data_IF_183960088522
#
_entry.id   IF_183960088522
#
_cell.length_a   1.000
_cell.length_b   1.000
_cell.length_c   1.000
_cell.angle_alpha   90.00
_cell.angle_beta   90.00
_cell.angle_gamma   90.00
#
_symmetry.space_group_name_H-M   'P 1'
#
loop_
_entity.id
_entity.type
_entity.pdbx_description
1 polymer ?
#
# COMPACT_ATOMS: atom_id res chain seq x y z
N UNK A 1 11.07 8.64 3.77
CA UNK A 1 12.34 8.35 3.46
C UNK A 1 12.31 8.24 1.79
N UNK A 2 13.79 8.35 1.39
CA UNK A 2 13.67 8.52 -0.27
C UNK A 2 14.57 6.53 -0.17
N UNK A 3 13.97 5.82 -0.65
CA UNK A 3 14.23 4.51 -1.28
C UNK A 3 15.06 4.40 -1.86
N UNK A 4 16.83 3.99 -1.32
CA UNK A 4 17.93 3.23 -2.04
C UNK A 4 17.87 2.18 -2.78
N UNK A 5 17.73 0.90 -1.62
CA UNK A 5 18.13 -0.02 -2.15
C UNK A 5 17.10 -1.03 -1.52
N UNK A 6 16.85 -2.38 -1.92
CA UNK A 6 16.07 -3.81 -1.54
C UNK A 6 16.79 -4.60 -1.56
N UNK A 7 17.13 -5.58 -0.38
CA UNK A 7 17.25 -6.81 -0.72
C UNK A 7 16.19 -7.98 -1.20
N UNK A 8 16.71 -8.93 -1.59
CA UNK A 8 15.72 -9.98 -1.90
C UNK A 8 15.69 -11.40 -1.95
N UNK A 9 14.94 -12.22 -1.23
CA UNK A 9 15.09 -13.70 -1.06
C UNK A 9 13.85 -14.48 -1.31
N UNK A 10 14.58 -15.73 -1.49
CA UNK A 10 13.43 -16.25 -2.68
C UNK A 10 13.42 -17.46 -2.19
N UNK A 11 12.64 -18.16 -1.73
CA UNK A 11 12.19 -19.82 -0.97
C UNK A 11 11.24 -20.17 -2.64
N UNK A 12 11.88 -20.95 -3.01
CA UNK A 12 11.26 -21.87 -4.77
C UNK A 12 11.19 -23.11 -4.24
N UNK A 13 10.25 -23.88 -4.27
CA UNK A 13 9.53 -25.39 -4.63
C UNK A 13 10.10 -25.71 -5.31
N UNK A 14 11.12 -26.89 -5.53
CA UNK A 14 11.54 -27.51 -6.22
C UNK A 14 10.49 -28.25 -7.22
N UNK A 15 10.87 -28.18 -8.64
CA UNK A 15 10.14 -28.11 -9.91
C UNK A 15 9.43 -26.79 -10.44
N UNK A 16 9.38 -25.46 -9.62
CA UNK A 16 8.85 -24.37 -9.76
C UNK A 16 9.17 -23.78 -11.32
N UNK A 17 8.62 -23.59 -12.29
CA UNK A 17 8.62 -23.22 -13.87
C UNK A 17 9.83 -22.14 -13.97
N UNK A 18 10.83 -22.39 -14.92
CA UNK A 18 11.75 -21.33 -14.61
C UNK A 18 11.30 -20.46 -15.75
N UNK A 19 10.39 -20.30 -16.37
CA UNK A 19 9.55 -19.15 -17.59
C UNK A 19 8.54 -18.35 -16.44
N UNK A 20 8.31 -19.46 -15.06
CA UNK A 20 7.80 -18.18 -14.78
C UNK A 20 8.34 -17.41 -13.90
N UNK A 21 9.58 -17.86 -13.44
CA UNK A 21 10.37 -17.49 -12.38
C UNK A 21 11.16 -16.30 -13.10
N UNK A 22 11.19 -16.18 -14.18
CA UNK A 22 11.56 -15.43 -15.21
C UNK A 22 11.02 -13.91 -15.53
N UNK A 23 9.25 -14.37 -15.63
CA UNK A 23 8.46 -13.58 -15.89
C UNK A 23 8.61 -12.76 -14.30
N UNK A 24 8.23 -13.66 -13.20
CA UNK A 24 8.11 -12.71 -11.89
C UNK A 24 9.84 -11.98 -11.81
N UNK A 25 10.71 -12.12 -12.10
CA UNK A 25 12.16 -11.45 -11.88
C UNK A 25 11.78 -10.44 -12.76
N UNK A 26 11.21 -10.46 -13.76
CA UNK A 26 11.71 -9.49 -15.09
C UNK A 26 10.43 -8.15 -14.58
N UNK A 27 9.29 -8.89 -14.32
CA UNK A 27 8.63 -7.56 -13.26
C UNK A 27 8.86 -6.87 -12.12
N UNK A 28 9.74 -7.88 -11.31
CA UNK A 28 10.70 -6.89 -10.18
C UNK A 28 11.43 -6.07 -10.56
N UNK A 29 11.83 -6.42 -11.93
CA UNK A 29 13.28 -5.01 -11.88
C UNK A 29 12.82 -4.26 -12.76
N UNK A 30 11.08 -4.37 -13.07
CA UNK A 30 10.04 -3.50 -14.03
C UNK A 30 9.57 -2.13 -12.61
N UNK A 31 9.20 -2.65 -12.07
CA UNK A 31 9.15 -2.35 -10.56
C UNK A 31 10.09 -0.89 -9.76
N UNK A 32 10.86 -2.27 -9.57
CA UNK A 32 12.22 -1.52 -9.06
C UNK A 32 12.75 -0.13 -9.90
N UNK A 33 12.73 -0.19 -11.33
CA UNK A 33 13.31 1.17 -11.88
C UNK A 33 12.10 2.47 -11.80
N UNK A 34 10.89 1.87 -11.41
CA UNK A 34 9.87 2.92 -11.59
C UNK A 34 9.84 3.51 -10.47
N UNK A 35 10.07 2.69 -9.26
CA UNK A 35 10.24 3.36 -7.95
C UNK A 35 11.93 3.95 -7.64
N UNK A 36 12.38 3.79 -8.29
CA UNK A 36 14.10 4.11 -8.73
C UNK A 36 14.61 3.63 -7.48
N UNK A 37 14.59 2.40 -7.13
CA UNK A 37 15.59 1.73 -6.38
C UNK A 37 16.35 0.46 -6.99
N UNK A 38 17.19 0.09 -6.29
CA UNK A 38 18.70 -0.66 -6.81
C UNK A 38 18.38 -1.85 -5.82
N UNK A 39 17.59 -3.21 -6.44
CA UNK A 39 18.36 -4.35 -6.03
C UNK A 39 19.71 -4.65 -5.73
N UNK A 40 20.14 -4.74 -4.78
CA UNK A 40 21.59 -5.04 -4.27
C UNK A 40 21.87 -6.15 -3.70
N UNK A 41 21.30 -6.74 -3.13
CA UNK A 41 21.70 -8.32 -3.00
C UNK A 41 20.17 -8.96 -2.83
N UNK A 42 20.37 -10.62 -2.47
CA UNK A 42 19.43 -11.41 -2.21
C UNK A 42 20.19 -12.90 -1.85
N UNK A 43 19.03 -13.77 -1.58
CA UNK A 43 19.23 -15.02 -1.53
C UNK A 43 18.25 -15.91 -1.98
N UNK A 44 18.64 -17.39 -2.29
CA UNK A 44 17.91 -18.36 -3.18
C UNK A 44 17.44 -19.29 -2.38
N UNK A 45 16.90 -20.02 -1.31
CA UNK A 45 16.82 -21.42 -1.02
C UNK A 45 15.40 -21.99 -1.51
N UNK A 46 16.27 -23.36 -2.30
CA UNK A 46 15.61 -24.11 -3.15
C UNK A 46 14.90 -25.38 -1.89
N UNK A 47 13.59 -25.64 -2.01
CA UNK A 47 12.93 -26.73 -0.50
C UNK A 47 12.21 -27.88 -1.52
N UNK A 48 11.68 -28.85 -1.30
CA UNK A 48 11.79 -30.21 -1.43
C UNK A 48 10.01 -29.77 -1.81
N UNK A 49 9.89 -30.56 -2.87
CA UNK A 49 8.36 -30.27 -3.26
C UNK A 49 7.38 -30.96 -2.41
N UNK A 50 6.05 -29.92 -1.96
CA UNK A 50 5.48 -30.07 -1.29
C UNK A 50 4.94 -29.46 0.35
N UNK A 51 7.15 -28.68 0.14
CA UNK A 51 7.44 -28.02 1.61
C UNK A 51 6.81 -26.82 1.33
N UNK A 52 6.46 -25.99 0.17
CA UNK A 52 6.26 -25.06 -0.13
C UNK A 52 5.13 -24.44 -0.74
N UNK A 53 4.98 -23.20 -1.40
CA UNK A 53 3.51 -22.85 -2.03
C UNK A 53 3.87 -22.07 -3.43
N UNK A 54 4.71 -23.12 -3.91
CA UNK A 54 5.61 -22.52 -5.15
C UNK A 54 6.64 -21.45 -5.21
N UNK A 55 6.31 -20.58 -4.55
CA UNK A 55 7.66 -19.58 -4.32
C UNK A 55 7.02 -18.57 -3.60
N UNK A 56 7.84 -18.00 -2.32
CA UNK A 56 7.60 -17.14 -1.63
C UNK A 56 8.86 -15.81 -1.66
N UNK A 57 8.27 -14.92 -2.05
CA UNK A 57 8.96 -13.48 -2.01
C UNK A 57 9.36 -12.71 -1.25
N UNK A 58 10.53 -12.56 -0.43
CA UNK A 58 10.67 -11.62 0.58
C UNK A 58 11.69 -10.45 0.69
N UNK A 59 11.38 -9.58 0.69
CA UNK A 59 11.84 -8.24 0.37
C UNK A 59 12.10 -7.20 1.46
N UNK A 60 13.49 -6.35 1.94
CA UNK A 60 13.74 -5.52 2.81
C UNK A 60 14.48 -4.30 2.15
N UNK A 61 13.87 -3.48 2.29
CA UNK A 61 14.37 -1.85 1.67
C UNK A 61 15.13 -1.21 2.75
N UNK A 62 15.91 -0.06 2.79
CA UNK A 62 16.67 1.04 2.98
C UNK A 62 16.89 1.98 2.05
N UNK A 63 16.76 3.03 3.01
CA UNK A 63 16.19 4.36 2.54
C UNK A 63 16.72 5.33 3.58
N UNK A 64 16.84 6.62 2.88
CA UNK A 64 17.39 8.07 3.40
C UNK A 64 16.17 8.55 4.16
N UNK A 65 16.34 9.36 5.46
CA UNK A 65 15.30 9.98 6.16
C UNK A 65 15.65 11.76 6.20
N UNK A 66 15.00 12.29 5.06
CA UNK A 66 15.30 14.12 4.90
C UNK A 66 14.85 14.19 6.01
N UNK A 67 16.24 15.21 6.86
CA UNK A 67 16.56 15.70 8.26
C UNK A 67 15.18 16.93 8.44
N UNK A 68 14.16 17.28 7.44
CA UNK A 68 13.67 18.06 7.21
C UNK A 68 11.69 17.19 8.26
N UNK A 69 11.76 15.72 7.72
CA UNK A 69 10.98 14.63 8.58
C UNK A 69 10.73 14.87 9.53
N UNK A 70 10.08 15.16 10.42
CA UNK A 70 9.97 15.01 11.77
C UNK A 70 9.10 13.26 12.06
N UNK A 71 10.23 12.59 12.48
CA UNK A 71 9.43 11.50 13.10
C UNK A 71 8.92 10.58 14.35
N UNK A 72 8.65 12.07 15.10
CA UNK A 72 8.62 12.33 16.70
C UNK A 72 7.13 12.61 16.87
N UNK A 73 6.02 12.86 15.57
CA UNK A 73 5.00 13.63 15.66
C UNK A 73 3.78 13.44 16.31
N UNK A 74 3.64 13.35 17.37
CA UNK A 74 2.50 13.37 18.34
C UNK A 74 0.82 13.94 17.46
N UNK A 75 0.06 13.28 17.68
CA UNK A 75 -0.67 13.71 16.83
C UNK A 75 -1.76 14.40 18.33
N UNK A 76 -2.39 15.26 17.36
CA UNK A 76 -3.59 16.48 18.02
C UNK A 76 -4.95 16.04 17.54
N UNK A 77 -5.85 16.79 18.81
CA UNK A 77 -7.58 16.63 18.43
C UNK A 77 -7.52 17.87 17.19
N UNK A 78 -7.84 17.39 16.40
CA UNK A 78 -8.07 18.33 15.24
C UNK A 78 -7.20 17.64 13.93
N UNK A 79 -6.34 17.05 14.30
CA UNK A 79 -5.92 16.19 13.07
C UNK A 79 -6.63 15.57 12.00
N UNK A 80 -5.66 15.91 10.64
CA UNK A 80 -7.07 15.04 9.58
C UNK A 80 -5.86 13.79 9.62
N UNK A 81 -6.93 13.14 8.47
CA UNK A 81 -6.39 11.70 7.89
C UNK A 81 -6.66 11.71 6.41
N UNK A 82 -5.99 11.71 5.29
CA UNK A 82 -5.78 11.55 3.80
C UNK A 82 -5.62 10.26 3.72
N UNK A 83 -6.46 10.40 2.53
CA UNK A 83 -5.98 8.45 1.48
C UNK A 83 -5.81 9.18 0.16
N UNK A 84 -4.87 8.14 -0.55
CA UNK A 84 -4.59 8.51 -2.13
C UNK A 84 -5.34 8.17 -2.91
N UNK A 85 -6.17 7.10 -2.45
CA UNK A 85 -7.34 7.04 -3.78
C UNK A 85 -8.28 5.93 -2.88
N UNK A 86 -9.16 5.13 -3.76
CA UNK A 86 -9.76 3.86 -3.52
C UNK A 86 -9.40 3.18 -2.03
N UNK A 87 -10.62 2.14 -2.02
CA UNK A 87 -9.78 1.11 -1.31
C UNK A 87 -10.16 -0.37 -1.68
N UNK A 88 -10.00 -1.32 -1.24
CA UNK A 88 -10.24 -2.86 -1.49
C UNK A 88 -10.02 -2.84 -2.58
N UNK A 89 -9.26 -2.24 -3.53
CA UNK A 89 -8.88 -2.87 -4.98
C UNK A 89 -8.05 -4.25 -5.02
N UNK A 90 -7.34 -4.51 -4.89
CA UNK A 90 -5.93 -5.51 -4.27
C UNK A 90 -6.49 -6.46 -3.50
N UNK A 91 -7.25 -6.38 -2.36
CA UNK A 91 -7.74 -7.47 -1.63
C UNK A 91 -9.15 -8.06 -2.36
N UNK A 92 -9.68 -7.58 -3.23
CA UNK A 92 -10.52 -7.94 -3.99
C UNK A 92 -10.13 -8.48 -5.49
N UNK A 93 -9.23 -7.75 -6.03
CA UNK A 93 -8.08 -8.59 -6.83
C UNK A 93 -7.82 -9.69 -6.51
N UNK A 94 -6.91 -10.22 -5.65
CA UNK A 94 -5.98 -11.44 -5.28
C UNK A 94 -7.17 -12.39 -4.85
N UNK A 95 -8.09 -12.15 -4.09
CA UNK A 95 -9.71 -13.01 -3.61
C UNK A 95 -10.39 -13.35 -5.05
N UNK A 96 -10.77 -13.12 -5.83
CA UNK A 96 -11.29 -13.21 -7.01
C UNK A 96 -10.51 -14.30 -7.50
N UNK A 97 -9.28 -13.69 -7.80
CA UNK A 97 -8.41 -15.01 -8.41
C UNK A 97 -8.49 -15.97 -7.98
N UNK A 98 -8.03 -16.25 -6.27
CA UNK A 98 -7.98 -17.14 -5.52
C UNK A 98 -9.25 -18.30 -5.56
N UNK A 99 -10.53 -17.67 -5.71
CA UNK A 99 -11.30 -18.27 -5.67
C UNK A 99 -12.20 -18.63 -7.36
N UNK A 100 -11.21 -18.14 -7.78
CA UNK A 100 -11.84 -18.71 -9.34
C UNK A 100 -12.87 -18.11 -9.57
N UNK A 101 -13.25 -16.90 -9.30
CA UNK A 101 -14.24 -16.22 -9.41
C UNK A 101 -14.06 -15.18 -10.94
N UNK A 102 -14.56 -15.75 -12.03
CA UNK A 102 -14.99 -14.97 -13.17
C UNK A 102 -15.91 -13.90 -13.15
N UNK A 103 -16.35 -12.80 -12.97
CA UNK A 103 -16.87 -11.42 -12.27
C UNK A 103 -16.40 -10.91 -13.77
N UNK A 104 -17.50 -10.17 -14.17
CA UNK A 104 -18.11 -9.46 -15.57
C UNK A 104 -16.59 -8.53 -15.58
N UNK A 105 -16.26 -8.20 -14.89
CA UNK A 105 -15.39 -7.16 -14.72
C UNK A 105 -14.09 -7.32 -14.23
N UNK A 106 -12.78 -7.33 -14.89
CA UNK A 106 -11.77 -6.82 -14.19
C UNK A 106 -11.35 -6.11 -13.23
N UNK A 107 -11.33 -6.66 -12.33
CA UNK A 107 -10.59 -5.84 -10.86
C UNK A 107 -9.07 -6.05 -10.96
N UNK A 108 -8.39 -4.82 -11.26
CA UNK A 108 -6.80 -5.06 -11.20
C UNK A 108 -6.21 -4.51 -10.34
N UNK A 109 -5.20 -5.06 -9.21
CA UNK A 109 -4.38 -5.00 -8.26
C UNK A 109 -4.19 -3.54 -8.29
N UNK A 110 -4.08 -2.47 -7.54
CA UNK A 110 -3.48 -1.06 -7.02
C UNK A 110 -2.47 -0.58 -6.63
N UNK A 111 -1.38 -2.18 -6.65
CA UNK A 111 0.45 -2.03 -6.51
C UNK A 111 0.63 -1.01 -6.86
N UNK A 112 1.51 -0.19 -6.40
CA UNK A 112 2.04 1.04 -6.64
C UNK A 112 3.45 1.40 -6.13
N UNK A 113 4.32 2.19 -7.04
CA UNK A 113 5.44 2.50 -5.97
C UNK A 113 4.78 4.05 -5.73
N UNK A 114 4.82 4.41 -4.62
CA UNK A 114 3.88 5.71 -3.79
C UNK A 114 5.23 6.83 -3.69
N UNK A 115 6.65 6.33 -3.73
CA UNK A 115 7.65 7.28 -3.50
C UNK A 115 7.72 8.85 -3.75
N UNK A 116 7.03 8.90 -5.29
CA UNK A 116 7.14 10.29 -5.92
C UNK A 116 5.46 11.06 -5.37
N UNK A 117 4.74 10.19 -5.24
CA UNK A 117 3.64 10.96 -4.23
C UNK A 117 4.08 11.11 -2.86
N UNK A 118 4.62 10.64 -2.30
CA UNK A 118 4.80 10.95 -1.11
C UNK A 118 5.87 12.29 -0.96
N UNK A 119 7.00 12.09 -2.12
CA UNK A 119 8.09 12.91 -2.02
C UNK A 119 7.04 14.40 -2.17
N UNK A 120 6.48 14.58 -3.41
CA UNK A 120 5.24 15.91 -3.56
C UNK A 120 4.84 16.44 -2.48
N UNK A 121 4.31 15.23 -1.50
CA UNK A 121 3.64 16.07 -0.26
C UNK A 121 4.80 16.75 0.46
N UNK A 122 5.54 16.08 0.87
CA UNK A 122 6.85 16.08 1.50
C UNK A 122 7.53 17.71 1.03
N UNK A 123 7.58 17.91 0.02
CA UNK A 123 8.56 19.18 -0.88
C UNK A 123 7.43 20.04 -0.28
N UNK A 124 6.48 20.50 0.00
CA UNK A 124 5.69 21.59 0.68
C UNK A 124 5.92 21.99 1.97
N UNK A 125 6.83 21.21 2.65
CA UNK A 125 6.71 20.91 3.85
C UNK A 125 5.70 20.89 4.95
N UNK A 126 4.42 20.25 5.16
CA UNK A 126 3.25 20.03 5.81
C UNK A 126 3.91 19.52 7.10
N UNK A 127 3.13 20.05 8.29
CA UNK A 127 2.61 19.16 9.48
C UNK A 127 2.04 17.58 9.36
N UNK A 128 3.04 17.15 8.86
CA UNK A 128 2.64 15.39 8.91
C UNK A 128 2.79 15.18 9.82
N UNK A 129 1.78 14.16 10.73
CA UNK A 129 1.79 13.24 12.20
C UNK A 129 2.47 12.21 11.98
N UNK A 130 1.92 11.02 10.81
CA UNK A 130 2.56 9.64 10.64
C UNK A 130 2.31 9.56 8.94
N UNK A 131 2.97 8.73 8.07
CA UNK A 131 1.77 7.80 7.10
C UNK A 131 2.03 6.23 7.71
N UNK A 132 1.24 5.81 6.70
CA UNK A 132 1.10 4.44 7.01
C UNK A 132 0.24 3.66 5.77
N UNK A 133 0.87 2.72 5.39
CA UNK A 133 -0.06 1.85 4.46
C UNK A 133 -1.04 1.15 5.32
N UNK A 134 -2.18 0.91 4.45
CA UNK A 134 -3.33 0.34 5.16
C UNK A 134 -3.70 -1.38 4.51
N UNK A 135 -2.62 -1.98 4.87
CA UNK A 135 -2.45 -3.18 4.27
C UNK A 135 -3.16 -4.31 4.81
N UNK A 136 -2.69 -5.04 5.94
CA UNK A 136 -3.07 -5.82 6.41
C UNK A 136 -4.63 -5.76 7.46
N UNK A 137 -5.39 -6.54 7.59
CA UNK A 137 -6.86 -5.94 8.16
C UNK A 137 -7.37 -4.41 7.10
N UNK A 138 -7.01 -3.95 6.32
CA UNK A 138 -7.27 -2.84 6.02
C UNK A 138 -7.36 -1.06 6.50
N UNK A 139 -8.07 -0.20 6.54
CA UNK A 139 -8.15 0.80 6.51
C UNK A 139 -8.41 0.75 7.83
N UNK A 140 -9.69 -0.08 8.19
CA UNK A 140 -9.88 -0.35 9.55
C UNK A 140 -9.08 -0.50 10.82
N UNK A 141 -8.21 -1.53 10.36
CA UNK A 141 -7.07 -2.07 11.41
C UNK A 141 -5.77 -0.93 11.77
N UNK A 142 -5.56 -0.02 10.81
CA UNK A 142 -4.61 0.87 10.78
C UNK A 142 -5.04 2.12 11.98
N UNK A 143 -6.62 2.54 11.15
CA UNK A 143 -6.73 3.84 11.90
C UNK A 143 -6.62 3.26 13.92
N UNK A 144 -7.42 1.78 14.00
CA UNK A 144 -7.77 1.45 15.33
C UNK A 144 -6.23 1.30 16.01
N UNK A 145 -5.12 0.83 15.54
CA UNK A 145 -3.88 0.74 15.59
C UNK A 145 -3.70 2.33 15.97
N UNK A 146 -3.49 3.39 15.36
CA UNK A 146 -3.53 4.57 15.75
C UNK A 146 -4.18 5.21 16.97
N UNK A 147 -5.50 4.59 17.04
CA UNK A 147 -6.14 4.81 17.85
C UNK A 147 -5.86 5.15 19.36
N UNK A 148 -5.73 3.55 19.59
CA UNK A 148 -5.13 3.28 20.69
C UNK A 148 -3.69 3.16 20.92
N UNK A 149 -2.93 3.29 20.18
CA UNK A 149 -1.23 4.09 20.27
C UNK A 149 -1.73 5.36 21.01
N UNK A 150 -1.69 6.52 20.28
CA UNK A 150 -2.62 7.11 20.65
C UNK A 150 -3.45 8.09 22.00
N UNK A 151 -4.21 7.19 22.24
CA UNK A 151 -5.54 7.17 23.17
C UNK A 151 -6.51 8.47 22.56
N UNK A 152 -6.56 8.08 21.16
CA UNK A 152 -7.42 8.97 20.77
C UNK A 152 -8.69 8.83 20.00
N UNK A 153 -9.42 8.96 19.66
CA UNK A 153 -10.77 8.70 19.25
C UNK A 153 -10.16 9.15 17.40
N UNK A 154 -10.97 8.51 16.75
CA UNK A 154 -10.88 8.29 15.17
C UNK A 154 -12.46 8.70 14.50
N UNK A 155 -12.86 9.43 14.08
CA UNK A 155 -14.06 9.45 13.31
C UNK A 155 -13.68 9.88 12.03
N UNK A 156 -14.39 8.70 10.90
CA UNK A 156 -14.47 8.52 9.66
C UNK A 156 -15.51 8.90 8.99
N UNK A 157 -15.64 9.90 7.52
CA UNK A 157 -16.73 10.29 6.88
C UNK A 157 -16.51 8.69 6.06
N UNK A 158 -17.54 8.29 6.16
CA UNK A 158 -17.33 7.08 4.98
C UNK A 158 -18.15 7.45 3.62
N UNK A 159 -19.05 8.71 3.14
CA UNK A 159 -18.88 9.16 2.08
C UNK A 159 -17.21 9.96 1.17
N UNK A 160 -16.71 9.78 2.08
CA UNK A 160 -14.64 10.50 1.63
C UNK A 160 -13.91 8.80 1.42
N UNK A 161 -14.56 8.12 1.90
CA UNK A 161 -14.19 6.96 1.56
C UNK A 161 -14.37 6.11 0.00
N UNK A 162 -13.76 6.27 -1.10
CA UNK A 162 -14.11 6.08 -2.07
C UNK A 162 -13.83 4.10 -2.58
N UNK A 163 -15.11 3.78 -2.75
CA UNK A 163 -14.77 2.01 -3.20
C UNK A 163 -15.42 1.88 -4.60
N UNK A 164 -14.79 1.70 -5.56
CA UNK A 164 -15.31 0.95 -6.52
C UNK A 164 -16.52 0.24 -6.47
N UNK A 165 -17.48 0.40 -7.33
CA UNK A 165 -18.98 0.06 -7.51
C UNK A 165 -18.78 -1.34 -7.84
N UNK A 166 -17.92 -2.11 -8.67
CA UNK A 166 -17.36 -3.14 -8.95
C UNK A 166 -16.44 -4.48 -7.54
N UNK A 167 -15.76 -3.57 -7.02
CA UNK A 167 -15.23 -3.58 -5.50
C UNK A 167 -16.05 -3.96 -4.84
N UNK A 168 -17.34 -3.17 -4.26
CA UNK A 168 -18.06 -3.02 -3.68
C UNK A 168 -19.28 -3.92 -3.37
N UNK A 169 -19.84 -4.06 -4.71
CA UNK A 169 -20.57 -5.44 -5.34
C UNK A 169 -19.67 -6.71 -5.02
N UNK A 170 -18.59 -6.78 -5.31
CA UNK A 170 -17.89 -8.02 -4.39
C UNK A 170 -17.91 -8.54 -3.14
N UNK A 171 -17.36 -7.32 -2.30
CA UNK A 171 -17.58 -6.83 -1.02
C UNK A 171 -19.08 -7.89 -0.28
N UNK A 172 -20.31 -6.50 -0.92
CA UNK A 172 -21.53 -7.22 -0.90
C UNK A 172 -21.93 -8.88 -0.85
N UNK A 173 -21.40 -9.40 -2.19
CA UNK A 173 -21.65 -10.76 -2.72
C UNK A 173 -20.75 -11.79 -1.13
N UNK A 174 -19.43 -11.75 -1.11
CA UNK A 174 -18.72 -11.86 -0.03
C UNK A 174 -18.97 -11.93 1.30
N UNK A 175 -19.81 -10.65 1.71
CA UNK A 175 -20.16 -10.75 3.40
C UNK A 175 -18.80 -9.92 3.81
N UNK A 176 -17.82 -8.94 3.10
CA UNK A 176 -17.33 -8.38 3.69
C UNK A 176 -17.18 -7.06 3.24
N UNK A 177 -16.84 -6.15 4.53
CA UNK A 177 -16.60 -5.01 4.69
C UNK A 177 -15.60 -4.25 4.08
N UNK A 178 -15.37 -3.42 3.05
CA UNK A 178 -14.39 -2.73 2.33
C UNK A 178 -13.20 -1.99 3.47
N UNK A 179 -13.83 -1.73 4.77
CA UNK A 179 -12.88 -1.09 5.11
C UNK A 179 -11.62 -2.14 5.91
N UNK A 180 -12.13 -3.47 5.78
CA UNK A 180 -11.51 -4.58 6.38
C UNK A 180 -10.42 -5.34 5.33
N UNK A 181 -10.98 -5.08 4.55
CA UNK A 181 -9.92 -5.86 3.06
C UNK A 181 -8.64 -4.96 2.87
N UNK A 182 -7.67 -5.52 2.50
CA UNK A 182 -5.98 -5.35 2.14
C UNK A 182 -6.30 -4.45 0.99
N UNK A 183 -5.42 -3.36 0.88
CA UNK A 183 -4.91 -2.42 0.07
C UNK A 183 -3.05 -2.70 -0.05
N UNK A 184 -3.02 -2.15 -1.61
CA UNK A 184 -1.54 -2.07 -1.99
C UNK A 184 -1.17 -0.78 -2.70
N UNK A 185 -0.53 -0.04 -2.71
CA UNK A 185 -0.89 1.21 -3.71
C UNK A 185 -1.18 2.30 -2.59
N UNK A 186 -1.43 2.44 -1.55
CA UNK A 186 -2.18 3.15 -0.35
C UNK A 186 -1.36 3.54 0.75
N UNK A 187 -1.81 4.76 0.63
CA UNK A 187 -1.06 5.43 2.01
C UNK A 187 -1.93 6.29 3.07
N UNK A 188 -1.94 5.90 3.95
CA UNK A 188 -2.85 7.44 4.93
C UNK A 188 -2.29 8.10 5.50
N UNK A 189 -1.92 9.41 5.38
CA UNK A 189 -1.50 10.38 5.98
C UNK A 189 -1.92 11.04 7.10
N UNK A 190 -1.64 11.27 8.37
CA UNK A 190 -2.15 12.21 9.10
C UNK A 190 -1.58 13.37 9.29
N UNK A 191 -2.54 14.47 8.99
CA UNK A 191 -1.29 15.62 9.47
C UNK A 191 -2.42 16.79 10.41
N UNK A 192 -1.77 18.16 10.34
CA UNK A 192 -2.46 19.25 10.74
C UNK A 192 -3.07 19.45 10.25
N UNK A 193 -4.32 20.11 10.51
CA UNK A 193 -5.60 20.35 9.97
C UNK A 193 -5.62 21.76 8.86
N UNK A 194 -5.25 22.41 9.27
CA UNK A 194 -4.28 23.54 8.52
C UNK A 194 -3.60 23.13 6.88
N UNK A 195 -3.12 22.00 7.26
CA UNK A 195 -2.19 21.44 5.81
C UNK A 195 -3.06 20.72 5.03
N UNK A 196 -4.10 19.92 6.01
CA UNK A 196 -5.00 18.71 4.82
C UNK A 196 -5.07 19.32 3.28
N UNK A 197 -6.21 20.41 3.14
CA UNK A 197 -6.60 20.30 1.91
C UNK A 197 -5.41 21.11 0.58
N UNK A 198 -4.20 21.61 1.62
CA UNK A 198 -2.89 21.01 0.50
C UNK A 198 -2.33 20.35 0.33
N UNK A 199 -2.38 19.44 1.30
CA UNK A 199 -2.16 17.81 0.86
C UNK A 199 -3.08 17.44 0.06
N UNK A 200 -4.12 17.11 0.17
CA UNK A 200 -5.20 16.55 -0.89
C UNK A 200 -4.72 16.97 -2.85
N UNK A 201 -4.73 18.86 -2.05
CA UNK A 201 -4.77 19.41 -3.79
C UNK A 201 -3.27 18.43 -4.26
N UNK A 202 -2.12 18.67 -3.66
CA UNK A 202 -0.61 18.06 -3.97
C UNK A 202 -0.90 16.36 -4.48
N UNK A 203 -1.28 16.11 -3.84
CA UNK A 203 -1.91 14.64 -3.91
C UNK A 203 -2.44 14.16 -5.84
N UNK A 204 -3.68 15.14 -5.56
CA UNK A 204 -4.74 15.13 -6.72
C UNK A 204 -4.01 15.43 -8.57
N UNK A 205 -2.54 16.18 -7.98
CA UNK A 205 -1.93 16.67 -8.87
C UNK A 205 -1.09 15.43 -9.70
N UNK A 206 -0.65 14.25 -9.19
CA UNK A 206 0.16 13.07 -9.27
C UNK A 206 -0.75 11.85 -9.23
N UNK A 207 -0.22 11.53 -10.40
CA UNK A 207 -1.49 9.74 -11.14
C UNK A 207 -2.09 8.68 -9.91
N UNK A 208 -1.12 8.85 -9.15
CA UNK A 208 -2.21 8.04 -7.99
C UNK A 208 -2.43 8.20 -6.94
N UNK A 209 -2.57 9.64 -7.03
CA UNK A 209 -3.53 10.18 -5.96
C UNK A 209 -4.82 11.08 -6.37
N UNK A 210 -5.71 11.01 -7.81
CA UNK A 210 -6.38 11.79 -8.33
C UNK A 210 -7.86 11.99 -7.11
N UNK A 211 -7.82 10.42 -6.87
CA UNK A 211 -8.96 10.46 -6.16
C UNK A 211 -8.71 10.68 -4.16
N UNK A 212 -7.37 11.34 -4.12
CA UNK A 212 -7.22 11.37 -2.69
C UNK A 212 -8.31 12.42 -1.93
N UNK A 213 -8.50 12.15 -1.11
CA UNK A 213 -9.63 11.99 0.12
C UNK A 213 -9.15 12.79 1.62
#
# INVERSE_FOLDING_TARGET
ATPLYISVGFIIEEGFPLADLRTIVQSMAKAAREAKVKIVTGDTKVVERGKGDGIFINTSGIGVIDAAVNVEAKFKVGDKIIINGSIADHGMAIMSKRQGLDFATDIASDCAALNGLIQDVLAINPAVRCMRDPTRGGLSATINEWANFYTLGIKLNEQNILVHDNVKGICELLGLDPLHVANEGKVLIMCAAEDAEKIVEIMRKHPLGKDAS
#
